data_IF_647087416413
#
_entry.id   IF_647087416413
#
_cell.length_a   1.000
_cell.length_b   1.000
_cell.length_c   1.000
_cell.angle_alpha   90.00
_cell.angle_beta   90.00
_cell.angle_gamma   90.00
#
_symmetry.space_group_name_H-M   'P 1'
#
loop_
_entity.id
_entity.type
_entity.pdbx_description
1 polymer ?
#
# COMPACT_ATOMS: atom_id res chain seq x y z
N UNK A 1 -16.90 28.22 16.59
CA UNK A 1 -16.17 27.28 16.20
C UNK A 1 -16.44 26.80 14.70
N UNK A 2 -15.90 27.00 13.79
CA UNK A 2 -16.77 26.24 12.54
C UNK A 2 -15.84 24.75 12.37
N UNK A 3 -16.32 23.70 12.82
CA UNK A 3 -16.38 22.08 11.93
C UNK A 3 -17.41 21.95 11.14
N UNK A 4 -16.56 22.36 9.88
CA UNK A 4 -16.96 22.09 8.76
C UNK A 4 -15.29 21.36 7.98
N UNK A 5 -15.39 20.27 7.89
CA UNK A 5 -15.06 19.62 6.95
C UNK A 5 -16.16 17.98 7.29
N UNK A 6 -16.98 17.61 6.76
CA UNK A 6 -17.32 16.20 6.90
C UNK A 6 -17.15 15.78 5.49
N UNK A 7 -16.11 14.95 5.38
CA UNK A 7 -16.23 14.29 4.50
C UNK A 7 -15.77 14.05 2.92
N UNK A 8 -14.56 15.13 2.82
CA UNK A 8 -14.07 14.18 1.03
C UNK A 8 -14.27 12.85 0.85
N UNK A 9 -15.44 12.66 0.35
CA UNK A 9 -15.79 11.68 -0.40
C UNK A 9 -15.32 11.75 -1.39
N UNK A 10 -13.84 11.53 -1.60
CA UNK A 10 -13.22 11.07 -3.03
C UNK A 10 -14.03 10.20 -3.86
N UNK A 11 -14.40 10.88 -5.23
CA UNK A 11 -15.32 9.76 -5.98
C UNK A 11 -14.84 8.47 -6.24
N UNK A 12 -15.30 7.33 -5.59
CA UNK A 12 -14.61 5.73 -5.81
C UNK A 12 -13.81 5.89 -7.32
N UNK A 13 -12.02 6.42 -6.98
CA UNK A 13 -12.03 6.46 -8.54
C UNK A 13 -11.65 5.23 -9.14
N UNK A 14 -12.49 5.45 -10.21
CA UNK A 14 -12.62 4.34 -11.02
C UNK A 14 -11.45 3.22 -11.72
N UNK A 15 -9.98 3.71 -11.44
CA UNK A 15 -9.08 3.56 -11.70
C UNK A 15 -8.17 2.28 -9.94
N UNK A 16 -8.92 1.01 -10.55
CA UNK A 16 -8.55 0.00 -9.56
C UNK A 16 -6.84 0.00 -9.72
N UNK A 17 -6.32 0.26 -10.85
CA UNK A 17 -4.79 0.17 -11.05
C UNK A 17 -4.03 1.28 -10.46
N UNK A 18 -4.91 2.55 -10.75
CA UNK A 18 -4.37 4.18 -9.81
C UNK A 18 -3.98 3.41 -8.27
N UNK A 19 -5.32 2.80 -7.31
CA UNK A 19 -5.35 2.61 -6.10
C UNK A 19 -3.97 1.81 -5.95
N UNK A 20 -4.32 0.68 -6.59
CA UNK A 20 -3.03 -0.15 -6.64
C UNK A 20 -1.55 0.39 -6.21
N UNK A 21 -1.06 1.21 -7.31
CA UNK A 21 0.24 1.85 -7.25
C UNK A 21 0.31 2.34 -6.20
N UNK A 22 -1.26 3.33 -5.42
CA UNK A 22 -0.61 4.08 -4.46
C UNK A 22 -0.60 3.41 -3.22
N UNK A 23 -1.21 2.16 -2.66
CA UNK A 23 -1.71 1.51 -1.90
C UNK A 23 0.13 0.71 -1.66
N UNK A 24 0.54 0.33 -2.78
CA UNK A 24 1.68 -0.38 -2.92
C UNK A 24 2.97 0.37 -2.58
N UNK A 25 3.00 1.43 -3.07
CA UNK A 25 4.19 2.69 -2.61
C UNK A 25 3.85 2.96 -1.15
N UNK A 26 2.95 3.51 -0.61
CA UNK A 26 2.76 3.75 0.85
C UNK A 26 3.21 1.90 1.54
N UNK A 27 2.72 0.82 1.05
CA UNK A 27 3.30 0.03 2.04
C UNK A 27 4.99 -0.67 1.60
N UNK A 28 5.48 0.30 0.69
CA UNK A 28 6.64 0.03 0.34
C UNK A 28 7.52 0.84 1.26
N UNK A 29 6.91 2.37 0.99
CA UNK A 29 7.62 2.96 2.02
C UNK A 29 7.65 3.10 3.38
N UNK A 30 6.77 2.32 4.06
CA UNK A 30 6.80 1.69 5.31
C UNK A 30 7.20 0.30 6.06
N UNK A 31 7.42 -0.29 4.91
CA UNK A 31 7.97 -1.61 5.79
C UNK A 31 9.52 -1.94 4.66
N UNK A 32 9.73 -0.52 3.93
CA UNK A 32 11.66 -1.32 3.45
C UNK A 32 12.17 -0.76 4.65
N UNK A 33 11.92 0.32 5.33
CA UNK A 33 12.86 0.63 6.72
C UNK A 33 12.78 -0.48 7.82
N UNK A 34 11.42 -1.27 7.91
CA UNK A 34 11.56 -2.37 8.83
C UNK A 34 12.70 -3.35 7.99
N UNK A 35 12.38 -3.97 6.96
CA UNK A 35 12.76 -5.03 6.60
C UNK A 35 14.25 -4.85 6.59
N UNK A 36 14.36 -3.73 6.30
CA UNK A 36 16.30 -3.23 6.08
C UNK A 36 16.71 -3.34 7.69
N UNK A 37 15.52 -2.99 9.01
CA UNK A 37 15.98 -3.09 10.37
C UNK A 37 16.13 -4.58 10.42
N UNK A 38 15.41 -5.13 10.10
CA UNK A 38 15.25 -7.07 10.47
C UNK A 38 15.89 -7.65 9.83
N UNK A 39 16.65 -7.60 8.53
CA UNK A 39 17.21 -8.38 7.76
C UNK A 39 18.53 -7.52 6.99
N UNK A 40 19.34 -6.58 7.71
CA UNK A 40 20.37 -5.81 6.95
C UNK A 40 21.16 -6.54 6.20
N UNK A 41 21.32 -7.06 4.68
CA UNK A 41 21.83 -7.37 3.88
C UNK A 41 21.94 -7.80 3.10
N UNK A 42 20.37 -7.96 2.39
CA UNK A 42 19.76 -8.06 1.28
C UNK A 42 19.25 -6.88 0.40
N UNK A 43 19.48 -7.03 -0.86
CA UNK A 43 19.17 -6.29 -1.76
C UNK A 43 17.85 -5.14 -1.79
N UNK A 44 17.92 -3.83 -2.44
CA UNK A 44 16.81 -3.03 -2.40
C UNK A 44 15.83 -4.24 -3.19
N UNK A 45 16.11 -5.14 -4.27
CA UNK A 45 15.24 -5.51 -5.21
C UNK A 45 14.45 -6.79 -4.76
N UNK A 46 15.27 -7.46 -3.38
CA UNK A 46 14.71 -8.66 -2.48
C UNK A 46 14.19 -7.89 -1.32
N UNK A 47 14.38 -6.94 -1.05
CA UNK A 47 13.15 -6.20 -0.05
C UNK A 47 11.76 -6.00 -1.00
N UNK A 48 12.11 -5.52 -2.01
CA UNK A 48 10.93 -5.14 -2.83
C UNK A 48 9.90 -6.35 -3.15
N UNK A 49 10.51 -7.53 -3.53
CA UNK A 49 9.85 -8.71 -3.92
C UNK A 49 9.34 -9.50 -2.71
N UNK A 50 9.98 -9.24 -1.33
CA UNK A 50 8.97 -9.64 -0.18
C UNK A 50 8.23 -8.56 -0.09
N UNK A 51 8.62 -7.09 -0.02
CA UNK A 51 7.29 -6.04 0.29
C UNK A 51 6.41 -6.44 -0.48
N UNK A 52 6.34 -6.81 -2.35
CA UNK A 52 5.42 -7.23 -2.80
C UNK A 52 4.43 -8.53 -2.75
N UNK A 53 5.14 -9.43 -2.35
CA UNK A 53 4.46 -11.00 -1.93
C UNK A 53 3.53 -10.54 -0.78
N UNK A 54 4.41 -9.55 0.45
CA UNK A 54 3.31 -9.26 1.53
C UNK A 54 2.52 -8.19 1.39
N UNK A 55 2.30 -7.30 0.30
CA UNK A 55 1.42 -6.49 -0.16
C UNK A 55 0.24 -7.60 -0.71
N UNK A 56 0.96 -8.37 -1.64
CA UNK A 56 -0.10 -9.12 -2.57
C UNK A 56 -1.22 -9.92 -1.88
N UNK A 57 -0.78 -10.42 -0.41
CA UNK A 57 -1.57 -11.27 0.57
C UNK A 57 -2.10 -10.44 1.41
N UNK A 58 -1.62 -9.00 2.02
CA UNK A 58 -2.52 -8.08 2.27
C UNK A 58 -3.68 -7.41 2.17
N UNK A 59 -4.38 -7.10 3.06
CA UNK A 59 -6.37 -6.84 3.05
C UNK A 59 -5.61 -5.42 2.05
N UNK A 60 -4.38 -4.40 2.75
CA UNK A 60 -4.53 -3.30 1.44
C UNK A 60 -4.48 -3.25 0.24
N UNK A 61 -4.17 -4.70 -0.71
CA UNK A 61 -4.79 -4.97 -1.58
C UNK A 61 -5.92 -4.45 -2.29
N UNK A 62 -6.06 -3.21 -2.77
CA UNK A 62 -7.62 -2.95 -3.59
C UNK A 62 -8.21 -4.01 -4.30
N UNK A 63 -7.19 -4.99 -4.82
CA UNK A 63 -7.39 -6.39 -5.96
C UNK A 63 -8.30 -7.49 -5.02
N UNK A 64 -7.90 -7.66 -3.73
CA UNK A 64 -8.76 -8.27 -3.05
C UNK A 64 -10.20 -8.11 -2.35
N UNK A 65 -10.60 -6.32 -2.60
CA UNK A 65 -11.48 -6.33 -2.13
C UNK A 65 -12.73 -5.93 -3.31
N UNK A 66 -11.64 -6.05 -4.91
CA UNK A 66 -13.11 -6.33 -6.05
C UNK A 66 -13.56 -7.65 -6.26
N UNK A 67 -13.61 -8.57 -5.66
CA UNK A 67 -14.30 -9.92 -5.26
C UNK A 67 -15.54 -9.97 -4.19
N UNK A 68 -16.21 -8.95 -3.97
CA UNK A 68 -17.43 -9.01 -3.10
C UNK A 68 -18.34 -8.03 -3.88
#
# INVERSE_FOLDING_TARGET
MSVLDPQVSLPADKHPERRLKSTFKAFEEAELPKLKEEKPGLTLHQYKDMIWKLWKKSPDNPLNQAAD
#
